data_IF_863522185244
#
_entry.id   IF_863522185244
#
_cell.length_a   1.000
_cell.length_b   1.000
_cell.length_c   1.000
_cell.angle_alpha   90.00
_cell.angle_beta   90.00
_cell.angle_gamma   90.00
#
_symmetry.space_group_name_H-M   'P 1'
#
loop_
_entity.id
_entity.type
_entity.pdbx_description
1 polymer ?
#
# COMPACT_ATOMS: atom_id res chain seq x y z
N UNK A 1 1.23 -17.93 -0.16
CA UNK A 1 1.95 -17.78 -0.77
C UNK A 1 3.50 -18.28 -0.08
N UNK A 2 3.87 -19.69 -0.45
CA UNK A 2 5.09 -20.39 -0.52
C UNK A 2 5.95 -20.25 -0.87
N UNK A 3 5.69 -19.89 -2.47
CA UNK A 3 6.76 -19.18 -2.95
C UNK A 3 8.32 -19.73 -3.01
N UNK A 4 9.25 -18.39 -3.95
CA UNK A 4 10.46 -19.13 -3.46
C UNK A 4 10.88 -18.87 -1.93
N UNK A 5 9.89 -18.86 -1.20
CA UNK A 5 10.21 -18.93 0.58
C UNK A 5 9.92 -20.07 1.00
N UNK A 6 9.65 -21.56 0.38
CA UNK A 6 9.82 -22.53 1.07
C UNK A 6 10.71 -23.01 1.99
N UNK A 7 11.85 -23.20 1.79
CA UNK A 7 12.99 -23.41 2.45
C UNK A 7 13.06 -22.47 3.39
N UNK A 8 12.71 -21.66 4.04
CA UNK A 8 12.62 -21.04 5.03
C UNK A 8 11.43 -21.45 6.27
N UNK A 9 10.09 -22.20 5.44
CA UNK A 9 9.23 -22.47 6.23
C UNK A 9 9.61 -23.88 6.79
N UNK A 10 9.88 -24.37 5.90
CA UNK A 10 10.78 -26.08 6.58
C UNK A 10 11.93 -25.84 7.38
N UNK A 11 12.92 -24.77 7.31
CA UNK A 11 13.84 -24.79 8.19
C UNK A 11 13.37 -24.28 9.69
N UNK A 12 12.11 -23.49 9.37
CA UNK A 12 11.28 -23.12 10.79
C UNK A 12 10.81 -24.48 11.05
N UNK A 13 10.08 -25.06 10.47
CA UNK A 13 9.52 -26.15 11.07
C UNK A 13 10.54 -27.23 11.56
N UNK A 14 11.68 -27.53 10.98
CA UNK A 14 12.83 -28.34 11.87
C UNK A 14 13.27 -27.33 12.98
N UNK A 15 13.09 -26.49 13.04
CA UNK A 15 13.43 -25.63 14.32
C UNK A 15 12.20 -25.35 15.50
N UNK A 16 11.50 -25.23 15.18
CA UNK A 16 10.24 -25.96 16.21
C UNK A 16 10.01 -27.12 16.36
N UNK A 17 10.52 -28.14 15.96
CA UNK A 17 10.08 -29.81 16.16
C UNK A 17 11.75 -30.07 17.34
N UNK A 18 12.70 -29.65 16.54
CA UNK A 18 14.01 -29.80 17.23
C UNK A 18 14.42 -29.06 18.96
N UNK A 19 13.54 -27.77 18.72
CA UNK A 19 13.60 -27.21 20.07
C UNK A 19 12.66 -27.64 20.94
N UNK A 20 11.49 -27.98 20.42
CA UNK A 20 10.78 -29.27 21.15
C UNK A 20 11.26 -30.31 21.96
N UNK A 21 11.83 -30.79 21.26
CA UNK A 21 13.22 -31.92 21.53
C UNK A 21 13.88 -31.59 22.78
N UNK A 22 14.38 -30.49 23.02
CA UNK A 22 15.97 -30.14 23.88
C UNK A 22 15.12 -29.24 25.03
N UNK A 23 16.09 -29.95 25.86
CA UNK A 23 15.65 -28.96 27.13
C UNK A 23 15.94 -28.24 27.81
N UNK A 24 17.24 -27.91 27.39
CA UNK A 24 18.03 -26.92 27.22
C UNK A 24 17.14 -25.54 26.97
N UNK A 25 16.43 -25.25 25.91
CA UNK A 25 15.77 -24.36 25.35
C UNK A 25 14.22 -24.01 25.90
N UNK A 26 14.00 -24.77 26.75
CA UNK A 26 12.62 -24.97 26.97
C UNK A 26 11.64 -23.71 26.75
N UNK A 27 12.23 -23.13 28.29
CA UNK A 27 12.06 -21.53 28.54
C UNK A 27 11.69 -20.26 27.13
N UNK A 28 12.52 -20.16 26.18
CA UNK A 28 12.91 -19.91 24.93
C UNK A 28 11.70 -20.90 23.53
N UNK A 29 11.62 -21.78 24.01
CA UNK A 29 10.26 -22.55 22.81
C UNK A 29 9.00 -22.41 23.83
N UNK A 30 8.96 -21.89 24.67
CA UNK A 30 7.18 -21.29 25.21
C UNK A 30 7.12 -20.04 25.24
N UNK A 31 8.24 -19.47 25.10
CA UNK A 31 7.99 -17.84 24.61
C UNK A 31 7.88 -17.88 23.35
N UNK A 32 8.50 -18.84 21.97
CA UNK A 32 8.55 -18.52 20.94
C UNK A 32 7.18 -19.30 20.39
N UNK A 33 6.86 -20.08 20.94
CA UNK A 33 5.31 -20.90 20.71
C UNK A 33 4.34 -19.98 20.98
N UNK A 34 4.27 -19.16 22.15
CA UNK A 34 3.75 -18.31 22.77
C UNK A 34 3.11 -16.64 21.66
N UNK A 35 4.70 -16.14 21.14
CA UNK A 35 5.00 -15.35 20.12
C UNK A 35 4.09 -15.74 18.35
N UNK A 36 4.66 -17.29 18.10
CA UNK A 36 3.50 -17.26 17.16
C UNK A 36 2.31 -17.67 17.49
N UNK A 37 1.92 -18.30 18.52
CA UNK A 37 0.17 -18.44 18.47
C UNK A 37 0.06 -16.61 18.66
N UNK A 38 0.42 -16.09 19.33
CA UNK A 38 -0.47 -14.37 19.95
C UNK A 38 0.01 -13.67 18.09
N UNK A 39 1.23 -13.71 17.22
CA UNK A 39 1.16 -13.35 16.24
C UNK A 39 0.14 -13.72 15.29
N UNK A 40 -0.07 -15.44 15.01
CA UNK A 40 -1.37 -15.35 14.56
C UNK A 40 -2.77 -15.05 14.78
N UNK A 41 -3.31 -15.21 16.14
CA UNK A 41 -4.12 -14.27 16.88
C UNK A 41 -4.53 -13.10 16.14
N UNK A 42 -3.24 -12.27 16.00
CA UNK A 42 -3.38 -10.60 15.52
C UNK A 42 -3.98 -10.83 13.95
N UNK A 43 -4.03 -12.02 13.51
CA UNK A 43 -4.40 -11.57 12.10
C UNK A 43 -6.19 -11.96 12.02
N UNK A 44 -6.24 -12.27 13.39
CA UNK A 44 -7.80 -12.85 13.25
C UNK A 44 -9.07 -11.32 13.53
N UNK A 45 -8.19 -10.54 14.21
CA UNK A 45 -9.33 -9.39 14.15
C UNK A 45 -10.10 -9.02 12.26
N UNK A 46 -11.28 -8.87 13.01
CA UNK A 46 -12.16 -8.51 11.50
C UNK A 46 -12.16 -9.36 10.93
N UNK A 47 -11.63 -10.93 10.31
CA UNK A 47 -11.72 -11.74 9.91
C UNK A 47 -10.98 -11.82 8.46
N UNK A 48 -10.54 -10.58 7.89
CA UNK A 48 -10.17 -9.87 6.73
C UNK A 48 -8.27 -10.57 6.66
N UNK A 49 -8.23 -11.34 6.25
CA UNK A 49 -6.43 -11.35 5.66
C UNK A 49 -6.36 -11.07 4.45
N UNK A 50 -5.13 -9.95 4.55
CA UNK A 50 -5.15 -9.59 3.76
C UNK A 50 -3.20 -10.05 3.72
N UNK A 51 -2.43 -10.34 2.81
CA UNK A 51 -1.59 -10.71 2.40
C UNK A 51 -0.39 -10.00 3.18
N UNK A 52 -0.31 -8.65 3.44
CA UNK A 52 0.41 -7.57 4.25
C UNK A 52 0.81 -7.92 5.88
N UNK A 53 -0.72 -8.63 6.33
CA UNK A 53 -1.15 -8.52 7.95
C UNK A 53 0.16 -9.94 7.90
N UNK A 54 0.56 -11.01 7.41
CA UNK A 54 0.94 -11.95 7.62
C UNK A 54 2.81 -11.59 7.84
N UNK A 55 3.23 -10.38 7.56
CA UNK A 55 4.17 -9.98 8.78
C UNK A 55 4.51 -10.09 9.67
N UNK A 56 3.40 -10.78 10.59
CA UNK A 56 3.52 -10.44 12.39
C UNK A 56 3.96 -11.97 12.57
N UNK A 57 4.09 -12.84 11.81
CA UNK A 57 4.51 -13.93 11.59
C UNK A 57 5.84 -14.42 11.50
N UNK A 58 6.41 -13.46 10.50
CA UNK A 58 7.50 -13.94 10.40
C UNK A 58 8.47 -13.77 11.94
N UNK A 59 8.80 -12.60 12.68
CA UNK A 59 9.58 -12.71 13.53
C UNK A 59 9.61 -14.24 14.23
N UNK A 60 8.29 -14.82 14.57
CA UNK A 60 8.79 -16.38 15.24
C UNK A 60 9.40 -17.22 14.38
N UNK A 61 8.77 -17.22 12.99
CA UNK A 61 9.66 -17.95 11.50
C UNK A 61 10.84 -18.15 11.35
N UNK A 62 11.23 -16.53 11.86
CA UNK A 62 13.24 -16.25 11.61
C UNK A 62 13.72 -16.74 12.91
N UNK A 63 12.89 -16.94 14.28
CA UNK A 63 13.40 -17.44 15.72
C UNK A 63 13.89 -19.27 15.38
N UNK A 64 12.48 -19.62 14.95
CA UNK A 64 12.76 -20.96 14.61
C UNK A 64 13.51 -21.40 13.62
N UNK A 65 13.97 -20.56 12.47
CA UNK A 65 15.00 -20.87 11.77
C UNK A 65 16.21 -20.80 12.59
N UNK A 66 16.91 -19.83 13.27
CA UNK A 66 17.46 -19.54 14.01
C UNK A 66 18.53 -20.65 14.77
N UNK A 67 16.83 -21.37 15.37
CA UNK A 67 16.99 -22.83 16.61
C UNK A 67 17.80 -24.00 15.49
N UNK A 68 16.85 -23.62 13.89
CA UNK A 68 17.13 -25.00 13.33
C UNK A 68 18.85 -24.88 12.71
N UNK A 69 19.24 -23.65 12.50
CA UNK A 69 20.49 -23.20 11.91
C UNK A 69 21.56 -23.68 13.06
N UNK A 70 21.46 -22.87 14.55
CA UNK A 70 22.10 -23.40 15.58
C UNK A 70 22.54 -24.75 15.74
N UNK A 71 21.13 -25.42 15.58
CA UNK A 71 21.63 -27.06 16.05
C UNK A 71 22.02 -27.85 14.93
N UNK A 72 22.31 -27.25 13.81
CA UNK A 72 22.59 -27.90 12.83
C UNK A 72 24.19 -27.33 13.25
N UNK A 73 24.81 -26.17 13.46
CA UNK A 73 25.74 -25.71 13.88
C UNK A 73 26.85 -27.02 14.96
N UNK A 74 26.02 -26.94 15.89
CA UNK A 74 26.50 -27.95 16.87
C UNK A 74 26.89 -29.25 16.37
N UNK A 75 25.78 -29.62 15.91
CA UNK A 75 26.33 -31.50 15.01
C UNK A 75 27.27 -31.45 14.08
N UNK A 76 27.86 -30.19 13.15
CA UNK A 76 28.76 -30.19 12.29
C UNK A 76 30.30 -30.52 12.87
N UNK A 77 30.58 -30.46 13.91
CA UNK A 77 31.89 -30.95 15.03
C UNK A 77 32.89 -29.83 14.64
N UNK A 78 34.18 -30.25 15.00
CA UNK A 78 35.48 -30.04 14.75
C UNK A 78 35.85 -29.84 13.41
N UNK A 79 35.66 -30.61 12.04
CA UNK A 79 35.77 -30.05 10.83
C UNK A 79 35.95 -29.22 10.01
N UNK A 80 36.73 -28.52 9.74
CA UNK A 80 36.68 -26.78 9.57
C UNK A 80 35.76 -26.88 8.09
N UNK A 81 35.22 -27.95 7.71
CA UNK A 81 34.69 -28.11 6.05
C UNK A 81 33.48 -28.04 6.37
N UNK A 82 32.71 -28.83 7.08
CA UNK A 82 31.70 -29.15 7.84
C UNK A 82 30.88 -28.02 8.76
N UNK A 83 31.91 -27.29 8.83
CA UNK A 83 31.50 -26.20 9.95
C UNK A 83 30.74 -25.12 9.36
N UNK A 84 30.71 -24.98 7.56
CA UNK A 84 30.56 -24.03 6.87
C UNK A 84 28.87 -24.62 6.68
N UNK A 85 28.11 -25.99 6.70
CA UNK A 85 27.40 -25.84 6.05
C UNK A 85 26.33 -25.14 6.92
N UNK A 86 26.26 -24.99 7.85
CA UNK A 86 25.24 -24.03 8.52
C UNK A 86 24.97 -23.24 7.50
N UNK A 87 26.09 -22.12 7.59
CA UNK A 87 26.25 -20.39 6.89
C UNK A 87 25.65 -21.19 5.65
N UNK A 88 26.08 -21.86 4.67
CA UNK A 88 25.96 -22.02 3.53
C UNK A 88 24.28 -22.46 3.34
N UNK A 89 23.97 -23.04 4.08
CA UNK A 89 22.73 -23.38 4.20
C UNK A 89 21.36 -21.89 4.57
N UNK A 90 22.00 -21.12 5.45
CA UNK A 90 21.45 -19.68 5.84
C UNK A 90 21.24 -19.25 4.39
N UNK A 91 22.94 -18.87 4.03
CA UNK A 91 22.81 -18.15 2.78
C UNK A 91 22.22 -18.57 1.70
N UNK A 92 22.23 -19.73 1.60
CA UNK A 92 21.71 -20.14 0.04
C UNK A 92 19.74 -20.09 0.40
N UNK A 93 19.49 -20.12 1.60
CA UNK A 93 17.62 -20.19 1.82
C UNK A 93 17.55 -18.50 1.89
N UNK A 94 18.62 -17.80 2.20
CA UNK A 94 17.76 -16.18 1.94
C UNK A 94 18.36 -15.68 0.95
N UNK A 95 19.36 -16.42 0.07
CA UNK A 95 19.70 -15.32 -1.18
C UNK A 95 18.59 -16.09 -2.53
N UNK A 96 18.02 -17.70 -2.06
CA UNK A 96 17.05 -18.04 -3.07
C UNK A 96 15.73 -17.01 -3.58
N UNK A 97 15.58 -16.70 -2.53
CA UNK A 97 13.82 -15.49 -3.04
C UNK A 97 14.80 -14.11 -3.68
N UNK A 98 15.59 -13.47 -3.17
CA UNK A 98 16.37 -12.28 -3.88
C UNK A 98 16.32 -13.18 -5.43
N UNK A 99 17.19 -13.97 -5.87
CA UNK A 99 17.57 -14.60 -6.91
C UNK A 99 16.26 -14.60 -8.12
N UNK A 100 15.41 -15.40 -7.41
CA UNK A 100 14.06 -15.57 -7.78
C UNK A 100 13.36 -14.77 -8.56
N UNK A 101 13.48 -13.18 -7.41
CA UNK A 101 13.08 -12.09 -7.58
C UNK A 101 13.62 -11.24 -8.33
N UNK A 102 14.93 -11.89 -8.93
CA UNK A 102 15.90 -10.92 -9.11
C UNK A 102 15.46 -9.22 -9.99
N UNK A 103 14.85 -9.78 -11.24
CA UNK A 103 14.33 -8.85 -11.93
C UNK A 103 13.47 -7.81 -11.33
N UNK A 104 12.99 -7.85 -10.08
CA UNK A 104 11.90 -7.24 -9.65
C UNK A 104 12.99 -6.15 -8.41
N UNK A 105 14.26 -6.92 -8.24
CA UNK A 105 14.79 -6.10 -7.28
C UNK A 105 16.08 -5.70 -7.93
N UNK A 106 16.22 -5.62 -9.01
CA UNK A 106 17.80 -5.29 -10.03
C UNK A 106 17.86 -4.64 -11.27
N UNK A 107 16.68 -5.33 -12.03
CA UNK A 107 16.47 -4.41 -13.26
C UNK A 107 15.15 -3.39 -13.20
N UNK A 108 14.29 -3.64 -12.75
CA UNK A 108 12.90 -2.86 -12.64
C UNK A 108 13.29 -1.88 -12.26
N UNK A 109 12.60 -0.39 -13.14
CA UNK A 109 12.79 0.56 -12.30
C UNK A 109 12.27 0.93 -10.89
N UNK A 110 11.99 2.21 -10.05
CA UNK A 110 11.43 2.32 -9.03
C UNK A 110 9.63 2.32 -9.31
N UNK A 111 9.51 3.46 -10.62
CA UNK A 111 8.20 3.57 -11.21
C UNK A 111 7.89 2.26 -11.47
N UNK A 112 8.28 1.18 -12.32
CA UNK A 112 7.54 0.24 -12.82
C UNK A 112 7.33 -0.76 -11.60
N UNK A 113 8.62 -0.74 -10.60
CA UNK A 113 8.10 -1.59 -9.73
C UNK A 113 7.48 -1.17 -8.22
N UNK A 114 6.37 -0.27 -8.41
CA UNK A 114 5.49 0.42 -7.70
C UNK A 114 4.24 -0.28 -8.24
N UNK A 115 4.35 0.19 -9.64
CA UNK A 115 2.94 -0.16 -10.84
C UNK A 115 2.66 -1.56 -10.35
N UNK A 116 3.85 -2.52 -10.67
CA UNK A 116 4.16 -3.75 -10.61
C UNK A 116 3.06 -4.02 -9.54
N UNK A 117 3.77 -3.88 -8.16
CA UNK A 117 3.02 -4.07 -6.66
C UNK A 117 1.69 -3.21 -6.55
N UNK A 118 1.14 -2.33 -6.97
CA UNK A 118 0.34 -1.19 -6.96
C UNK A 118 -1.10 -1.37 -7.83
N UNK A 119 -0.84 -2.05 -9.29
CA UNK A 119 -1.19 -1.81 -10.44
C UNK A 119 -1.60 -0.89 -10.24
N UNK A 120 -3.43 -0.32 -10.29
CA UNK A 120 -3.94 0.47 -11.07
C UNK A 120 -3.83 1.88 -9.81
N UNK A 121 -3.20 1.82 -8.53
CA UNK A 121 -2.95 3.11 -7.33
C UNK A 121 -2.26 3.63 -8.46
N UNK A 122 -2.78 5.20 -8.12
CA UNK A 122 -2.43 6.05 -9.20
C UNK A 122 -0.73 7.05 -8.66
N UNK A 123 0.23 6.12 -7.84
CA UNK A 123 0.85 5.94 -7.17
C UNK A 123 2.61 7.31 -7.86
N UNK A 124 2.66 6.61 -9.05
CA UNK A 124 3.52 7.19 -9.86
C UNK A 124 2.86 8.58 -10.65
N UNK A 125 1.73 8.91 -10.85
CA UNK A 125 0.95 9.83 -11.14
C UNK A 125 0.80 10.84 -10.24
N UNK A 126 0.53 10.44 -8.71
CA UNK A 126 0.10 11.60 -8.32
C UNK A 126 1.69 12.57 -8.17
N UNK A 127 2.80 12.00 -8.20
CA UNK A 127 3.97 12.93 -8.21
C UNK A 127 3.98 14.20 -8.85
N UNK A 128 3.91 13.45 -10.39
CA UNK A 128 3.18 14.41 -11.51
C UNK A 128 2.16 15.60 -11.29
N UNK A 129 1.15 14.92 -11.02
CA UNK A 129 -0.36 15.77 -10.24
C UNK A 129 0.53 17.17 -9.30
N UNK A 130 1.00 16.44 -8.32
CA UNK A 130 1.56 17.33 -7.09
C UNK A 130 2.74 18.58 -7.78
N UNK A 131 3.71 18.06 -8.93
CA UNK A 131 4.78 18.84 -9.01
C UNK A 131 3.59 20.16 -9.90
N UNK A 132 2.95 19.38 -10.49
CA UNK A 132 2.01 20.70 -11.65
C UNK A 132 1.25 21.53 -10.26
N UNK A 133 0.23 20.91 -9.34
CA UNK A 133 -0.21 21.98 -8.12
C UNK A 133 0.85 22.53 -7.79
N UNK A 134 1.80 22.11 -7.24
CA UNK A 134 2.92 22.93 -6.64
C UNK A 134 3.42 24.37 -7.27
N UNK A 135 3.46 23.84 -8.73
CA UNK A 135 3.79 25.02 -9.85
C UNK A 135 3.19 26.02 -9.88
N UNK A 136 1.27 25.51 -9.67
CA UNK A 136 0.27 26.50 -10.16
C UNK A 136 -0.55 27.25 -9.19
N UNK A 137 0.09 26.96 -7.24
CA UNK A 137 -0.51 27.54 -6.33
C UNK A 137 0.60 28.21 -5.31
N UNK A 138 0.19 28.49 -4.79
CA UNK A 138 0.92 29.79 -3.40
C UNK A 138 0.93 29.03 -2.16
N UNK A 139 1.92 28.28 -1.75
CA UNK A 139 2.27 27.70 -0.28
C UNK A 139 0.79 27.75 0.69
N UNK A 140 -0.04 28.93 0.83
CA UNK A 140 -1.01 29.27 1.59
C UNK A 140 -2.28 28.64 0.81
N UNK A 141 -2.44 28.05 -0.74
CA UNK A 141 -3.45 27.85 -1.55
C UNK A 141 -3.75 26.35 -0.55
N UNK A 142 -4.91 26.20 -0.76
CA UNK A 142 -5.57 24.82 -0.34
C UNK A 142 -6.18 23.95 -1.58
N UNK A 143 -5.61 22.68 -1.43
CA UNK A 143 -6.34 21.94 -2.48
C UNK A 143 -7.07 20.79 -1.79
N UNK A 144 -8.03 19.80 -2.45
CA UNK A 144 -8.96 18.74 -2.72
C UNK A 144 -8.65 18.13 -3.19
N UNK A 145 -8.51 16.45 -2.41
CA UNK A 145 -7.92 15.43 -3.08
C UNK A 145 -9.42 14.38 -2.93
N UNK A 146 -10.25 14.55 -4.37
CA UNK A 146 -11.57 13.26 -3.87
C UNK A 146 -11.08 12.07 -4.43
N UNK A 147 -10.65 11.33 -3.28
CA UNK A 147 -9.44 9.90 -3.42
C UNK A 147 -9.24 9.77 -1.80
N UNK A 148 -8.29 8.18 -2.36
CA UNK A 148 -7.01 8.25 -1.30
C UNK A 148 -5.83 8.82 -2.01
N UNK A 149 -5.55 9.64 -2.50
CA UNK A 149 -4.10 10.17 -2.72
C UNK A 149 -3.54 10.97 -1.97
N UNK A 150 -3.40 10.78 -0.32
CA UNK A 150 -3.17 11.69 0.20
C UNK A 150 -1.47 11.75 0.13
N UNK A 151 -0.78 11.51 -0.81
CA UNK A 151 0.60 11.49 -1.40
C UNK A 151 0.75 12.37 -2.44
N UNK A 152 -0.22 13.00 -2.50
CA UNK A 152 -0.31 14.47 -3.35
C UNK A 152 -0.39 15.69 -2.54
N UNK A 153 -1.18 15.86 -1.77
CA UNK A 153 -0.56 16.90 -0.87
C UNK A 153 0.97 17.04 -0.07
N UNK A 154 0.94 15.90 0.14
CA UNK A 154 2.73 15.93 0.65
C UNK A 154 3.93 16.18 -0.26
N UNK A 155 3.72 15.85 -1.81
CA UNK A 155 4.54 16.00 -3.03
C UNK A 155 4.41 17.52 -3.31
N UNK A 156 3.00 17.97 -3.50
CA UNK A 156 2.63 19.23 -3.75
C UNK A 156 3.20 20.56 -2.33
N UNK A 157 3.50 19.75 -1.18
CA UNK A 157 3.56 20.91 -0.37
C UNK A 157 2.14 21.96 0.04
N UNK A 158 0.91 21.19 -0.08
CA UNK A 158 -0.14 22.17 -0.13
C UNK A 158 -0.92 21.08 1.27
N UNK A 159 -1.58 22.55 1.48
CA UNK A 159 -2.66 21.61 3.03
C UNK A 159 -3.94 21.27 2.14
N UNK A 160 -4.48 20.49 2.92
CA UNK A 160 -5.80 20.03 2.56
C UNK A 160 -6.45 21.06 2.64
N UNK A 161 -7.96 20.93 1.85
CA UNK A 161 -9.30 21.71 2.17
C UNK A 161 -9.71 21.16 3.62
N UNK A 162 -9.59 19.85 3.60
CA UNK A 162 -10.65 18.87 4.29
C UNK A 162 -9.46 17.83 5.44
N UNK A 163 -10.73 17.57 6.57
CA UNK A 163 -9.71 16.47 7.47
C UNK A 163 -9.68 15.21 6.68
N UNK A 164 -10.47 15.05 5.69
CA UNK A 164 -10.57 13.61 5.11
C UNK A 164 -9.55 13.53 3.92
N UNK A 165 -8.58 13.04 4.61
CA UNK A 165 -7.15 12.58 3.21
C UNK A 165 -7.59 11.06 2.92
N UNK A 166 -8.92 10.28 2.89
CA UNK A 166 -8.64 9.22 2.51
C UNK A 166 -10.51 8.79 2.48
N UNK A 167 -10.39 8.30 1.57
CA UNK A 167 -12.43 8.32 1.52
C UNK A 167 -12.94 6.64 1.95
N UNK A 168 -12.30 5.90 2.58
CA UNK A 168 -12.74 4.49 2.18
C UNK A 168 -13.63 4.60 3.35
N UNK A 169 -13.32 5.18 4.46
CA UNK A 169 -14.47 5.52 5.75
C UNK A 169 -15.73 5.87 5.24
N UNK A 170 -15.60 6.95 4.57
CA UNK A 170 -17.07 6.94 3.71
C UNK A 170 -17.77 6.42 2.56
N UNK A 171 -17.26 5.26 2.51
CA UNK A 171 -17.84 4.29 1.61
C UNK A 171 -18.16 2.89 2.39
N UNK A 172 -17.62 3.02 3.22
CA UNK A 172 -18.05 1.58 4.52
C UNK A 172 -19.65 2.02 4.36
N UNK A 173 -20.07 0.60 4.65
CA UNK A 173 -21.50 0.42 4.77
C UNK A 173 -21.92 0.77 6.59
N UNK A 174 -21.72 2.00 6.61
CA UNK A 174 -21.93 2.08 8.15
C UNK A 174 -22.26 3.71 8.96
N UNK A 175 -23.49 3.67 9.47
CA UNK A 175 -24.22 4.75 10.31
C UNK A 175 -24.28 6.12 9.96
N UNK A 176 -22.19 6.48 9.85
CA UNK A 176 -21.83 7.55 9.90
C UNK A 176 -21.61 8.00 8.21
N UNK A 177 -21.60 7.06 7.57
CA UNK A 177 -20.93 7.20 5.98
C UNK A 177 -21.65 8.86 5.46
N UNK A 178 -23.30 8.82 5.58
CA UNK A 178 -23.79 10.14 5.35
C UNK A 178 -23.37 11.46 5.69
N UNK A 179 -22.86 11.37 6.92
CA UNK A 179 -22.66 12.14 7.66
C UNK A 179 -21.21 12.60 7.30
N UNK A 180 -20.29 11.74 7.26
CA UNK A 180 -19.16 12.14 7.02
C UNK A 180 -18.63 12.65 5.47
N UNK A 181 -19.41 12.05 4.42
CA UNK A 181 -19.70 12.65 3.26
C UNK A 181 -20.40 13.98 3.12
N UNK A 182 -21.40 14.47 3.98
CA UNK A 182 -21.45 15.57 4.56
C UNK A 182 -20.48 17.20 5.60
N UNK A 183 -19.88 16.19 5.84
CA UNK A 183 -19.01 17.09 6.92
C UNK A 183 -17.73 17.50 5.38
N UNK A 184 -17.32 15.96 4.77
CA UNK A 184 -16.18 16.91 3.94
C UNK A 184 -16.66 17.38 2.85
N UNK A 185 -17.78 17.47 2.65
CA UNK A 185 -18.79 18.30 1.13
C UNK A 185 -18.55 19.41 1.99
N UNK A 186 -18.72 19.84 3.63
CA UNK A 186 -19.34 21.46 3.96
C UNK A 186 -18.01 21.80 4.01
N UNK A 187 -16.93 21.29 4.74
CA UNK A 187 -15.58 21.51 4.49
C UNK A 187 -14.38 22.49 3.29
N UNK A 188 -15.08 21.67 2.21
CA UNK A 188 -14.26 21.75 0.88
C UNK A 188 -15.09 23.14 0.10
N UNK A 189 -16.41 22.62 0.50
CA UNK A 189 -17.12 24.34 0.10
C UNK A 189 -16.98 25.52 0.88
N UNK A 190 -16.77 25.46 2.12
CA UNK A 190 -16.07 26.80 2.97
C UNK A 190 -15.10 26.70 3.17
N UNK A 191 -13.68 26.20 2.33
CA UNK A 191 -12.07 25.96 2.23
C UNK A 191 -12.15 26.42 0.91
N UNK A 192 -12.99 26.68 0.00
CA UNK A 192 -13.10 27.25 -1.23
C UNK A 192 -11.69 27.17 -2.44
N UNK A 193 -10.89 25.91 -2.26
CA UNK A 193 -9.72 25.45 -2.65
C UNK A 193 -9.26 25.78 -3.89
N UNK A 194 -8.27 25.81 -3.97
CA UNK A 194 -7.88 26.46 -5.42
C UNK A 194 -7.44 24.99 -7.08
N UNK A 195 -7.19 24.33 -6.20
CA UNK A 195 -7.39 23.05 -7.26
C UNK A 195 -8.72 21.81 -6.34
N UNK A 196 -9.16 20.84 -7.47
CA UNK A 196 -9.83 19.65 -6.81
C UNK A 196 -9.23 18.89 -7.75
N UNK A 197 -8.54 17.94 -7.67
CA UNK A 197 -8.36 16.62 -7.56
C UNK A 197 -9.54 15.36 -7.77
N UNK A 198 -10.33 15.25 -9.03
CA UNK A 198 -10.79 13.93 -8.87
C UNK A 198 -10.40 12.54 -9.46
N UNK A 199 -10.33 12.06 -8.09
CA UNK A 199 -9.59 10.69 -8.72
C UNK A 199 -10.60 9.37 -8.90
N UNK A 200 -10.59 8.66 -10.01
CA UNK A 200 -11.89 8.19 -10.95
C UNK A 200 -11.24 7.04 -11.19
N UNK A 201 -11.03 6.30 -9.66
CA UNK A 201 -10.42 4.69 -10.33
C UNK A 201 -11.16 4.22 -8.95
N UNK A 202 -11.34 2.87 -9.10
CA UNK A 202 -12.11 2.12 -7.91
C UNK A 202 -11.33 1.79 -6.60
N UNK A 203 -9.62 1.65 -6.94
CA UNK A 203 -9.06 1.63 -5.32
C UNK A 203 -9.20 2.73 -4.78
N UNK A 204 -8.99 3.42 -4.94
CA UNK A 204 -8.99 4.88 -4.30
C UNK A 204 -10.23 5.38 -3.49
N UNK A 205 -11.58 4.20 -3.56
CA UNK A 205 -12.81 4.39 -3.07
C UNK A 205 -13.24 3.09 -2.31
N UNK A 206 -12.91 2.13 -2.91
CA UNK A 206 -13.21 1.20 -2.70
C UNK A 206 -15.03 0.97 -2.08
N UNK A 207 -15.68 1.47 -3.00
CA UNK A 207 -16.94 1.94 -2.63
C UNK A 207 -17.41 -0.03 -2.58
N UNK A 208 -19.15 0.23 -2.37
CA UNK A 208 -19.59 -1.62 -1.96
C UNK A 208 -20.96 -1.02 -2.55
N UNK A 209 -21.82 -2.14 -2.89
CA UNK A 209 -23.41 -1.80 -3.45
C UNK A 209 -23.69 -0.92 -2.69
N UNK A 210 -23.89 -1.01 -1.22
CA UNK A 210 -24.71 -0.50 0.08
C UNK A 210 -24.14 0.69 0.28
N UNK A 211 -23.41 1.70 -0.43
CA UNK A 211 -22.19 2.42 0.21
C UNK A 211 -23.57 3.69 -0.36
N UNK A 212 -23.27 4.92 0.73
CA UNK A 212 -23.61 6.20 0.35
C UNK A 212 -22.88 6.62 -0.73
N UNK A 213 -23.57 7.79 -1.81
CA UNK A 213 -23.01 8.22 -3.01
C UNK A 213 -22.86 9.65 -3.31
N UNK A 214 -23.66 10.44 -2.12
CA UNK A 214 -23.46 11.47 -2.23
C UNK A 214 -22.98 12.64 -2.68
N UNK A 215 -21.53 12.49 -2.16
CA UNK A 215 -19.72 12.93 -2.36
C UNK A 215 -19.63 12.57 -4.35
N UNK A 216 -20.17 11.74 -4.93
CA UNK A 216 -19.97 11.46 -6.26
C UNK A 216 -20.88 12.12 -7.27
N UNK A 217 -22.27 12.40 -6.83
CA UNK A 217 -23.71 13.76 -7.21
C UNK A 217 -22.84 14.39 -7.43
N UNK A 218 -22.57 15.11 -5.65
CA UNK A 218 -22.10 16.24 -5.39
C UNK A 218 -20.92 16.51 -6.08
N UNK A 219 -19.62 15.76 -6.29
CA UNK A 219 -18.49 16.44 -6.74
C UNK A 219 -18.72 16.91 -8.54
N UNK A 220 -19.68 15.63 -9.04
CA UNK A 220 -19.93 16.15 -11.09
C UNK A 220 -20.52 17.57 -10.43
N UNK A 221 -21.56 17.89 -9.55
CA UNK A 221 -22.49 19.44 -9.93
C UNK A 221 -21.48 20.60 -9.54
N UNK A 222 -20.65 20.36 -8.51
CA UNK A 222 -19.78 21.13 -8.19
C UNK A 222 -18.48 21.49 -8.76
N UNK A 223 -18.15 20.51 -9.60
CA UNK A 223 -17.19 20.79 -10.50
C UNK A 223 -17.43 22.02 -11.59
N UNK A 224 -18.65 21.50 -11.72
CA UNK A 224 -19.11 22.01 -13.20
C UNK A 224 -19.24 23.15 -12.97
N UNK A 225 -19.96 23.73 -11.88
CA UNK A 225 -20.46 24.96 -11.74
C UNK A 225 -19.38 26.04 -11.07
N UNK A 226 -18.03 25.31 -10.66
CA UNK A 226 -17.21 26.33 -9.63
C UNK A 226 -15.86 26.07 -10.33
N UNK A 227 -15.58 25.35 -11.46
CA UNK A 227 -14.66 24.90 -11.70
C UNK A 227 -14.05 24.96 -13.00
N UNK A 228 -12.88 24.87 -13.83
CA UNK A 228 -12.97 24.40 -15.06
C UNK A 228 -11.52 23.19 -14.96
N UNK A 229 -11.55 22.96 -16.61
CA UNK A 229 -10.64 21.71 -16.30
C UNK A 229 -9.52 22.36 -16.68
N UNK A 230 -8.53 21.72 -16.25
CA UNK A 230 -7.01 22.21 -15.97
C UNK A 230 -6.27 21.26 -15.91
N UNK A 231 -6.82 20.02 -15.98
CA UNK A 231 -6.03 18.43 -16.16
C UNK A 231 -6.23 17.36 -16.28
N UNK A 232 -6.20 16.43 -16.79
CA UNK A 232 -6.54 15.08 -17.14
C UNK A 232 -4.67 14.18 -17.17
N UNK A 233 -5.52 13.15 -15.90
CA UNK A 233 -4.35 12.06 -16.26
C UNK A 233 -5.21 10.86 -16.41
N UNK A 234 -4.51 10.03 -17.41
CA UNK A 234 -5.82 9.36 -18.24
C UNK A 234 -4.18 8.13 -17.92
N UNK A 235 -5.30 6.60 -17.06
CA UNK A 235 -4.36 5.15 -17.00
C UNK A 235 -4.63 4.27 -17.40
N UNK A 236 -3.51 3.60 -18.32
CA UNK A 236 -3.78 2.07 -18.47
C UNK A 236 -2.63 1.62 -17.76
N UNK A 237 -2.89 -0.21 -17.45
CA UNK A 237 -2.10 -1.37 -17.46
C UNK A 237 -0.60 -0.95 -17.48
N UNK A 238 -0.15 -0.17 -18.50
CA UNK A 238 1.48 0.01 -19.14
C UNK A 238 1.68 2.09 -18.94
N UNK A 239 0.61 2.38 -19.57
CA UNK A 239 0.78 3.58 -19.99
C UNK A 239 -0.05 5.06 -19.17
N UNK A 240 0.87 5.82 -19.59
CA UNK A 240 -0.12 7.21 -18.54
C UNK A 240 0.22 8.34 -19.97
N UNK A 241 -0.90 8.93 -19.86
CA UNK A 241 -1.03 10.28 -20.72
C UNK A 241 -1.69 11.64 -19.86
N UNK A 242 -0.47 12.46 -19.81
CA UNK A 242 -0.50 13.49 -18.81
C UNK A 242 -1.05 14.95 -19.79
N UNK A 243 -2.46 15.09 -19.76
CA UNK A 243 -2.85 16.49 -20.28
C UNK A 243 -2.91 17.38 -19.46
N UNK A 244 -1.97 18.71 -19.22
CA UNK A 244 -2.22 20.14 -18.28
C UNK A 244 -2.45 21.25 -19.41
N UNK A 245 -3.61 21.74 -19.05
CA UNK A 245 -3.89 23.13 -19.79
C UNK A 245 -4.91 22.76 -20.95
N UNK A 246 -4.28 21.62 -21.82
CA UNK A 246 -5.33 21.16 -23.29
C UNK A 246 -6.11 19.66 -22.74
N UNK A 247 -7.05 19.84 -22.36
CA UNK A 247 -7.88 18.81 -22.15
C UNK A 247 -8.52 18.27 -23.06
N UNK A 248 -7.96 17.27 -23.79
CA UNK A 248 -9.46 16.80 -24.43
C UNK A 248 -10.72 16.51 -24.28
N UNK A 249 -11.68 17.18 -25.58
CA UNK A 249 -13.32 17.01 -25.31
C UNK A 249 -13.95 15.35 -25.16
N UNK A 250 -13.12 14.74 -25.27
CA UNK A 250 -13.45 13.45 -25.80
C UNK A 250 -12.55 12.05 -25.45
N UNK A 251 -12.45 11.98 -24.01
CA UNK A 251 -11.76 10.95 -23.77
C UNK A 251 -12.95 10.01 -23.29
N UNK A 252 -12.54 8.91 -24.20
CA UNK A 252 -13.65 7.64 -24.00
C UNK A 252 -13.74 7.03 -22.60
N UNK A 253 -14.49 6.19 -22.07
CA UNK A 253 -14.81 5.57 -20.73
C UNK A 253 -13.79 5.35 -20.33
N UNK A 254 -12.74 5.89 -20.19
CA UNK A 254 -11.10 4.87 -19.60
C UNK A 254 -11.56 5.03 -18.04
N UNK A 255 -11.66 3.72 -17.65
CA UNK A 255 -11.90 3.18 -15.97
C UNK A 255 -11.25 3.86 -15.03
N UNK A 256 -10.18 4.37 -15.53
CA UNK A 256 -8.97 4.87 -14.59
C UNK A 256 -8.40 5.98 -14.66
N UNK A 257 -8.70 7.52 -14.36
CA UNK A 257 -8.22 8.50 -14.98
C UNK A 257 -8.66 9.25 -14.05
N UNK A 258 -7.72 10.50 -13.31
CA UNK A 258 -7.26 11.76 -12.70
C UNK A 258 -8.03 12.77 -13.50
N UNK A 259 -9.08 14.08 -12.79
CA UNK A 259 -9.36 15.03 -13.80
C UNK A 259 -8.81 16.15 -12.10
N UNK A 260 -8.14 17.36 -12.96
CA UNK A 260 -7.64 18.36 -12.08
C UNK A 260 -8.33 19.49 -12.17
N UNK A 261 -9.08 19.58 -11.83
CA UNK A 261 -10.00 21.52 -11.75
C UNK A 261 -9.58 22.70 -11.15
N UNK A 262 -9.47 23.55 -12.01
CA UNK A 262 -8.84 25.28 -11.41
C UNK A 262 -10.70 25.60 -11.12
N UNK A 263 -10.17 26.28 -9.80
CA UNK A 263 -11.32 27.47 -9.53
C UNK A 263 -11.22 28.13 -10.33
N UNK A 264 -12.94 28.72 -10.80
CA UNK A 264 -13.12 29.87 -11.49
C UNK A 264 -12.76 31.12 -10.43
N UNK A 265 -12.60 31.99 -11.01
CA UNK A 265 -12.36 33.65 -10.28
C UNK A 265 -14.00 33.66 -9.52
#
# INVERSE_FOLDING_TARGET
MIGAGWAIWMLAGIGAVVGLVDKSIRASMVFLLGLLLFSTLALCPGFYFRPHYFIMILPAVSLFVGIAISRLSDLTGRMILVRFVPLVMLGTTLTLPILWEKKFFFEVSPVDACRKTYSDNPFAESVKIADYLREHTSRDDTIAVLGSEPEIYFYAQRHSATAYIYTYSLMEPQKYARQMQEEMIHEIKRARPKYLVWVVTFYSWLWRPASDRLIFTWADEYTAQNYEAAGLVSMTSTKTDYFFGDVPSSVESLENRILIYRRNP
#
